data_IF_518529763681
#
_entry.id   IF_518529763681
#
_cell.length_a   1.000
_cell.length_b   1.000
_cell.length_c   1.000
_cell.angle_alpha   90.00
_cell.angle_beta   90.00
_cell.angle_gamma   90.00
#
_symmetry.space_group_name_H-M   'P 1'
#
loop_
_entity.id
_entity.type
_entity.pdbx_description
1 polymer ?
#
# COMPACT_ATOMS: atom_id res chain seq x y z
N UNK A 1 69.55 -19.89 21.59
CA UNK A 1 68.36 -19.00 20.94
C UNK A 1 66.89 -19.70 20.79
N UNK A 2 66.10 -19.08 21.69
CA UNK A 2 64.86 -19.65 21.38
C UNK A 2 64.34 -19.03 20.55
N UNK A 3 63.04 -20.15 19.88
CA UNK A 3 62.86 -19.89 18.81
C UNK A 3 61.45 -20.09 18.90
N UNK A 4 60.57 -19.95 20.35
CA UNK A 4 58.90 -20.11 20.43
C UNK A 4 58.22 -19.65 18.96
N UNK A 5 57.51 -20.24 18.67
CA UNK A 5 56.49 -19.97 17.57
C UNK A 5 54.75 -20.41 18.57
N UNK A 6 54.30 -19.00 18.14
CA UNK A 6 52.78 -18.78 18.91
C UNK A 6 52.27 -19.67 17.92
N UNK A 7 51.52 -20.65 18.31
CA UNK A 7 50.08 -20.76 17.51
C UNK A 7 49.19 -19.74 17.69
N UNK A 8 48.86 -18.77 16.99
CA UNK A 8 47.62 -17.85 17.18
C UNK A 8 46.27 -18.72 16.57
N UNK A 9 45.51 -18.60 17.45
CA UNK A 9 43.65 -18.06 17.65
C UNK A 9 43.70 -18.11 15.67
N UNK A 10 42.84 -18.80 15.53
CA UNK A 10 42.08 -18.33 14.16
C UNK A 10 40.49 -18.64 14.40
N UNK A 11 40.04 -17.79 15.46
CA UNK A 11 38.38 -17.91 15.62
C UNK A 11 38.13 -16.71 14.69
N UNK A 12 36.79 -17.12 14.16
CA UNK A 12 35.94 -16.42 13.53
C UNK A 12 36.08 -15.54 11.97
N UNK A 13 34.61 -14.98 11.26
CA UNK A 13 33.47 -15.32 12.04
C UNK A 13 32.77 -16.16 10.17
N UNK A 14 31.73 -17.06 10.31
CA UNK A 14 30.90 -17.61 9.25
C UNK A 14 30.17 -16.90 10.05
N UNK A 15 29.89 -15.36 9.49
CA UNK A 15 28.85 -14.39 8.77
C UNK A 15 28.93 -13.24 7.77
N UNK A 16 28.59 -14.71 6.97
CA UNK A 16 28.57 -14.37 5.14
C UNK A 16 27.48 -14.40 5.07
N UNK A 17 26.49 -13.05 5.00
CA UNK A 17 25.21 -12.97 3.60
C UNK A 17 24.25 -13.92 4.34
N UNK A 18 23.58 -13.02 5.50
CA UNK A 18 22.13 -13.00 4.84
C UNK A 18 22.31 -11.49 4.02
N UNK A 19 22.28 -11.68 2.92
CA UNK A 19 21.40 -10.15 2.46
C UNK A 19 20.31 -9.87 2.39
N UNK A 20 19.25 -9.48 2.82
CA UNK A 20 17.82 -8.76 2.44
C UNK A 20 17.27 -8.99 1.03
N UNK A 21 16.78 -10.10 0.79
CA UNK A 21 16.02 -10.49 -0.71
C UNK A 21 15.66 -8.92 -1.14
N UNK A 22 16.24 -8.06 -2.11
CA UNK A 22 15.89 -7.43 -2.57
C UNK A 22 15.05 -7.45 -3.45
N UNK A 23 13.62 -7.04 -3.48
CA UNK A 23 12.68 -7.15 -4.36
C UNK A 23 13.28 -7.10 -5.82
N UNK A 24 13.15 -8.37 -6.20
CA UNK A 24 13.49 -7.93 -7.54
C UNK A 24 12.27 -7.24 -8.39
N UNK A 25 12.96 -6.23 -9.16
CA UNK A 25 12.23 -5.85 -9.77
C UNK A 25 11.36 -5.95 -11.28
N UNK A 26 11.20 -7.10 -11.35
CA UNK A 26 10.56 -7.80 -12.28
C UNK A 26 9.30 -8.19 -12.02
N UNK A 27 9.07 -8.09 -10.46
CA UNK A 27 7.98 -8.47 -9.78
C UNK A 27 6.69 -7.47 -9.17
N UNK A 28 7.29 -6.46 -9.49
CA UNK A 28 6.75 -4.82 -9.39
C UNK A 28 5.85 -4.55 -10.36
N UNK A 29 4.68 -4.32 -10.39
CA UNK A 29 3.82 -3.69 -10.60
C UNK A 29 3.26 -2.55 -10.22
N UNK A 30 2.64 -1.34 -11.28
CA UNK A 30 1.24 -0.56 -11.04
C UNK A 30 0.01 -1.05 -10.97
N UNK A 31 -0.33 -1.16 -9.71
CA UNK A 31 -1.99 -1.65 -9.06
C UNK A 31 -2.65 -0.53 -10.55
N UNK A 32 -3.02 0.90 -10.11
CA UNK A 32 -3.31 1.82 -10.80
C UNK A 32 -2.68 3.53 -10.54
N UNK A 33 -2.21 4.69 -11.61
CA UNK A 33 -1.84 5.89 -11.84
C UNK A 33 -2.83 6.86 -12.20
N UNK A 34 -3.26 7.19 -11.16
CA UNK A 34 -4.72 8.65 -11.36
C UNK A 34 -4.46 9.46 -10.99
N UNK A 35 -4.54 10.53 -11.91
CA UNK A 35 -4.84 12.08 -11.44
C UNK A 35 -6.91 12.59 -11.53
N UNK A 36 -6.43 13.29 -10.22
CA UNK A 36 -8.36 13.52 -10.69
C UNK A 36 -8.28 14.80 -9.25
N UNK A 37 -9.57 15.79 -9.49
CA UNK A 37 -9.61 16.77 -8.31
C UNK A 37 -11.09 16.30 -7.51
N UNK A 38 -10.67 16.11 -6.19
CA UNK A 38 -11.34 15.86 -5.10
C UNK A 38 -11.48 17.16 -4.41
N UNK A 39 -12.76 17.33 -3.89
CA UNK A 39 -13.55 18.54 -3.48
C UNK A 39 -14.28 18.18 -2.23
N UNK A 40 -14.60 18.72 -1.45
CA UNK A 40 -15.48 18.66 -0.30
C UNK A 40 -16.77 18.28 -0.38
N UNK A 41 -17.82 18.78 -1.70
CA UNK A 41 -18.57 18.69 -2.56
C UNK A 41 -18.82 17.07 -2.48
N UNK A 42 -17.40 16.46 -2.97
CA UNK A 42 -17.38 14.85 -3.52
C UNK A 42 -17.33 14.21 -1.80
N UNK A 43 -17.17 14.35 -0.69
CA UNK A 43 -16.24 13.92 0.17
C UNK A 43 -18.00 13.55 0.39
N UNK A 44 -18.82 14.61 0.42
CA UNK A 44 -20.09 14.63 1.64
C UNK A 44 -21.26 13.90 0.61
N UNK A 45 -21.20 13.89 -1.05
CA UNK A 45 -22.09 13.51 -1.83
C UNK A 45 -21.97 11.99 -2.98
N UNK A 46 -20.10 11.84 -2.29
CA UNK A 46 -20.24 10.50 -3.30
C UNK A 46 -20.87 9.12 -3.09
N UNK A 47 -21.41 8.09 -4.31
CA UNK A 47 -22.04 7.21 -4.04
C UNK A 47 -20.81 6.16 -4.62
N UNK A 48 -21.39 4.93 -4.40
CA UNK A 48 -22.45 4.19 -3.35
C UNK A 48 -21.95 4.77 -1.80
N UNK A 49 -20.77 5.37 -1.41
CA UNK A 49 -20.38 5.94 -0.03
C UNK A 49 -19.88 7.12 0.09
N UNK A 50 -19.66 7.99 0.92
CA UNK A 50 -19.59 9.02 1.07
C UNK A 50 -17.80 8.90 1.15
N UNK A 51 -17.28 9.94 1.02
CA UNK A 51 -15.68 10.29 1.21
C UNK A 51 -14.92 9.36 0.18
N UNK A 52 -15.38 8.68 -0.85
CA UNK A 52 -14.65 7.63 -1.46
C UNK A 52 -14.39 8.29 -2.99
N UNK A 53 -13.80 7.85 -3.18
CA UNK A 53 -13.39 8.18 -4.77
C UNK A 53 -13.07 6.77 -5.49
N UNK A 54 -13.99 6.39 -6.79
CA UNK A 54 -13.96 5.02 -6.86
C UNK A 54 -12.69 4.73 -7.80
N UNK A 55 -11.80 3.81 -8.04
CA UNK A 55 -10.77 3.51 -9.38
C UNK A 55 -11.41 1.87 -9.57
N UNK A 56 -12.14 1.55 -10.83
CA UNK A 56 -12.68 0.77 -11.44
C UNK A 56 -12.18 0.43 -12.81
N UNK A 57 -12.56 -1.05 -13.30
CA UNK A 57 -12.73 -1.16 -14.69
C UNK A 57 -11.30 -0.71 -15.31
N UNK A 58 -11.35 -0.04 -16.58
CA UNK A 58 -10.20 0.83 -17.47
C UNK A 58 -9.48 1.12 -16.50
N UNK A 59 -9.38 1.58 -15.18
CA UNK A 59 -8.82 2.99 -14.29
C UNK A 59 -7.65 1.80 -13.58
N UNK A 60 -7.68 0.46 -13.56
CA UNK A 60 -6.39 -0.44 -12.77
C UNK A 60 -5.86 -1.38 -13.90
N UNK A 61 -4.82 -1.65 -13.60
CA UNK A 61 -4.22 -1.77 -14.46
C UNK A 61 -4.38 -3.15 -15.28
N UNK A 62 -4.73 -3.59 -16.37
CA UNK A 62 -4.98 -4.84 -16.99
C UNK A 62 -3.82 -6.09 -16.80
N UNK A 63 -3.05 -5.77 -16.11
CA UNK A 63 -1.96 -7.12 -15.85
C UNK A 63 -2.36 -7.22 -14.01
N UNK A 64 -3.29 -6.86 -13.84
CA UNK A 64 -3.78 -6.77 -12.34
C UNK A 64 -3.92 -8.11 -12.12
N UNK A 65 -3.32 -9.10 -10.65
CA UNK A 65 -3.68 -10.84 -10.77
C UNK A 65 -4.72 -10.98 -10.69
N UNK A 66 -5.20 -12.15 -10.66
CA UNK A 66 -6.32 -12.69 -10.78
C UNK A 66 -6.23 -13.60 -9.71
N UNK A 67 -5.01 -13.85 -9.15
CA UNK A 67 -4.77 -14.80 -7.98
C UNK A 67 -3.51 -14.01 -7.04
N UNK A 68 -3.40 -13.02 -6.44
CA UNK A 68 -2.21 -12.36 -5.22
C UNK A 68 -1.31 -13.36 -4.47
N UNK A 69 -1.19 -14.71 -4.57
CA UNK A 69 -0.58 -15.75 -3.90
C UNK A 69 0.18 -16.25 -4.42
N UNK A 70 -0.32 -16.43 -6.18
CA UNK A 70 0.09 -17.58 -6.99
C UNK A 70 0.32 -16.79 -8.17
N UNK A 71 1.34 -17.39 -9.34
CA UNK A 71 2.64 -17.62 -9.22
C UNK A 71 3.73 -16.45 -8.07
N UNK A 72 3.27 -15.08 -8.30
CA UNK A 72 3.82 -14.50 -7.01
C UNK A 72 2.78 -13.83 -6.27
N UNK A 73 3.62 -14.28 -5.04
CA UNK A 73 2.75 -14.08 -3.79
C UNK A 73 3.14 -12.39 -3.32
N UNK A 74 2.07 -11.89 -3.83
CA UNK A 74 1.85 -10.39 -3.47
C UNK A 74 1.32 -10.30 -1.94
N UNK A 75 0.64 -11.18 -1.94
CA UNK A 75 -0.03 -10.95 -0.43
C UNK A 75 0.73 -10.77 0.88
N UNK A 76 2.06 -11.39 0.70
CA UNK A 76 3.31 -11.41 1.60
C UNK A 76 3.98 -10.06 1.30
N UNK A 77 3.74 -9.89 0.19
CA UNK A 77 4.77 -8.21 -0.31
C UNK A 77 4.34 -7.20 0.51
N UNK A 78 4.82 -6.01 -0.34
CA UNK A 78 4.63 -4.46 0.61
C UNK A 78 3.91 -4.04 -0.89
N UNK A 79 2.99 -2.78 -0.22
CA UNK A 79 2.70 -1.87 -1.56
C UNK A 79 3.25 -0.91 -1.07
N UNK A 80 4.04 -0.13 -2.30
CA UNK A 80 4.31 1.19 -2.16
C UNK A 80 3.22 2.49 -3.15
N UNK A 81 3.11 3.20 -2.12
CA UNK A 81 2.05 3.94 -1.99
C UNK A 81 2.80 6.09 -2.34
N UNK A 82 2.43 6.17 -3.53
CA UNK A 82 3.10 7.54 -3.81
C UNK A 82 1.20 8.50 -4.23
N UNK A 83 1.16 9.71 -3.03
CA UNK A 83 0.06 10.64 -3.65
C UNK A 83 0.90 11.70 -3.80
N UNK A 84 0.40 12.03 -4.86
CA UNK A 84 1.24 13.63 -4.97
C UNK A 84 -0.39 14.55 -5.05
N UNK A 85 0.35 16.09 -3.80
CA UNK A 85 -1.17 16.74 -3.65
C UNK A 85 -0.65 17.79 -4.65
N UNK A 86 -1.04 17.63 -5.48
CA UNK A 86 -1.18 19.22 -6.94
C UNK A 86 -1.59 20.13 -6.15
N UNK A 87 -2.66 20.59 -6.26
CA UNK A 87 -3.59 21.64 -5.76
C UNK A 87 -4.12 21.32 -3.79
N UNK A 88 -3.89 22.15 -2.71
CA UNK A 88 -4.83 21.97 -2.01
C UNK A 88 -5.23 23.31 -1.43
N UNK A 89 -7.16 22.65 -0.97
CA UNK A 89 -7.73 23.87 -0.94
C UNK A 89 -7.67 24.84 0.02
N UNK A 90 -7.52 26.60 0.34
CA UNK A 90 -7.09 27.67 1.14
C UNK A 90 -7.67 27.14 2.72
N UNK A 91 -6.65 27.10 3.19
CA UNK A 91 -6.96 27.13 4.83
C UNK A 91 -5.94 25.45 5.31
N UNK A 92 -5.49 24.76 4.95
CA UNK A 92 -4.83 23.91 5.03
C UNK A 92 -5.29 22.81 5.97
N UNK A 93 -6.39 22.31 5.53
CA UNK A 93 -7.15 21.43 6.66
C UNK A 93 -6.63 20.00 6.67
N UNK A 94 -6.44 19.43 7.31
CA UNK A 94 -6.00 18.00 7.81
C UNK A 94 -6.65 17.24 6.69
N UNK A 95 -6.12 16.24 5.84
CA UNK A 95 -6.81 15.44 5.01
C UNK A 95 -6.46 14.22 5.21
N UNK A 96 -7.08 12.58 5.54
CA UNK A 96 -6.55 11.57 5.91
C UNK A 96 -7.12 11.17 4.35
N UNK A 97 -6.00 9.76 4.37
CA UNK A 97 -6.19 9.19 3.12
C UNK A 97 -6.08 7.59 3.52
N UNK A 98 -6.85 7.00 2.90
CA UNK A 98 -6.45 5.85 2.95
C UNK A 98 -7.10 4.70 1.95
N UNK A 99 -6.23 3.45 1.37
CA UNK A 99 -6.29 2.85 0.17
C UNK A 99 -7.27 1.53 0.46
N UNK A 100 -8.13 1.04 0.20
CA UNK A 100 -9.34 0.05 0.45
C UNK A 100 -9.03 -0.80 -0.86
N UNK A 101 -8.54 -2.14 -0.73
CA UNK A 101 -8.74 -2.84 -1.87
C UNK A 101 -9.84 -3.92 -1.89
N UNK A 102 -10.95 -3.86 -2.54
CA UNK A 102 -12.04 -4.53 -2.66
C UNK A 102 -12.18 -5.91 -3.67
N UNK A 103 -11.97 -7.26 -3.33
CA UNK A 103 -11.96 -8.10 -3.59
C UNK A 103 -12.87 -8.61 -4.88
N UNK A 104 -12.38 -9.78 -6.05
CA UNK A 104 -13.84 -10.21 -6.64
C UNK A 104 -14.65 -10.58 -5.79
N UNK A 105 -14.08 -11.62 -4.96
CA UNK A 105 -14.69 -12.30 -3.83
C UNK A 105 -13.80 -12.42 -2.31
N UNK A 106 -14.92 -11.40 -1.22
CA UNK A 106 -14.22 -11.21 -0.02
C UNK A 106 -14.87 -13.03 1.20
N UNK A 107 -14.35 -12.70 2.23
CA UNK A 107 -15.22 -12.67 3.18
C UNK A 107 -15.44 -11.28 4.29
N UNK A 108 -16.34 -12.13 5.15
CA UNK A 108 -16.30 -10.75 6.23
C UNK A 108 -16.93 -9.48 5.63
N UNK A 109 -16.31 -8.83 6.02
CA UNK A 109 -16.76 -7.16 5.85
C UNK A 109 -16.14 -7.21 4.44
N UNK A 110 -15.74 -7.52 3.40
CA UNK A 110 -15.38 -7.61 1.79
C UNK A 110 -14.61 -6.54 1.58
N UNK A 111 -13.30 -6.29 2.58
CA UNK A 111 -12.22 -5.16 1.96
C UNK A 111 -10.99 -5.24 2.73
N UNK A 112 -10.20 -4.50 2.38
CA UNK A 112 -8.66 -4.60 3.34
C UNK A 112 -8.28 -3.29 2.76
N UNK A 113 -8.19 -2.50 4.07
CA UNK A 113 -7.41 -1.14 4.42
C UNK A 113 -5.89 -0.61 4.19
N UNK A 114 -5.06 0.04 3.51
CA UNK A 114 -4.04 0.57 4.07
C UNK A 114 -4.24 1.49 5.39
N UNK A 115 -3.35 1.71 6.00
CA UNK A 115 -3.38 3.30 6.95
C UNK A 115 -2.41 3.65 6.28
N UNK A 116 -2.47 5.08 5.74
CA UNK A 116 -1.45 5.65 4.82
C UNK A 116 -1.59 7.10 5.58
N UNK A 117 -2.07 7.96 6.39
CA UNK A 117 -1.65 8.65 6.81
C UNK A 117 -2.88 10.45 6.87
N UNK A 118 -2.05 11.52 6.54
CA UNK A 118 -2.68 12.70 6.65
C UNK A 118 -1.66 13.96 5.58
N UNK A 119 -2.29 14.71 5.07
CA UNK A 119 -1.75 15.62 4.35
C UNK A 119 -1.97 17.19 4.50
N UNK A 120 -1.38 17.75 4.67
CA UNK A 120 -2.24 19.13 5.02
C UNK A 120 -1.47 20.46 3.73
N UNK A 121 -0.48 19.86 3.12
CA UNK A 121 -0.14 21.01 1.93
C UNK A 121 0.33 20.23 0.63
N UNK A 122 0.76 20.69 -0.24
CA UNK A 122 0.85 19.90 -1.49
C UNK A 122 2.17 19.45 -1.26
N UNK A 123 2.47 18.34 -2.35
CA UNK A 123 3.59 18.11 -2.51
C UNK A 123 3.59 16.10 -2.50
N UNK A 124 4.74 15.40 -2.52
CA UNK A 124 4.74 14.05 -2.60
C UNK A 124 4.69 13.57 -1.41
N UNK A 125 3.71 12.27 -0.87
CA UNK A 125 3.72 11.75 0.04
C UNK A 125 3.81 10.11 -0.30
N UNK A 126 4.63 9.53 0.09
CA UNK A 126 5.30 8.70 -0.19
C UNK A 126 5.33 7.40 1.21
N UNK A 127 4.76 6.51 1.18
CA UNK A 127 5.06 5.35 2.01
C UNK A 127 4.85 4.07 1.67
N UNK A 128 5.51 3.31 2.32
CA UNK A 128 5.84 1.81 2.02
C UNK A 128 4.77 0.24 2.63
N UNK A 129 3.59 0.17 2.59
CA UNK A 129 3.29 -0.49 3.48
C UNK A 129 3.00 -2.12 3.25
N UNK A 130 3.35 -3.03 4.37
CA UNK A 130 3.00 -4.48 4.25
C UNK A 130 2.33 -4.79 4.01
N UNK A 131 2.07 -5.72 2.82
CA UNK A 131 0.22 -6.31 2.82
C UNK A 131 -0.74 -6.79 4.22
N UNK A 132 0.44 -7.16 5.17
CA UNK A 132 -0.38 -8.18 6.36
C UNK A 132 -0.36 -7.19 7.42
N UNK A 133 -0.31 -5.88 7.19
CA UNK A 133 -0.22 -4.96 7.93
C UNK A 133 -2.08 -4.22 8.08
N UNK A 134 -2.48 -4.69 7.29
CA UNK A 134 -3.25 -3.73 6.60
C UNK A 134 -5.03 -4.35 7.63
N UNK A 135 -5.76 -3.27 7.84
CA UNK A 135 -6.83 -3.47 8.35
C UNK A 135 -8.06 -4.22 7.68
N UNK A 136 -8.84 -5.29 8.09
CA UNK A 136 -9.51 -6.29 7.47
C UNK A 136 -8.73 -7.25 6.29
N UNK A 137 -7.35 -7.34 6.30
CA UNK A 137 -7.21 -7.70 5.13
C UNK A 137 -7.24 -9.47 4.78
N UNK A 138 -8.06 -9.53 6.10
CA UNK A 138 -8.23 -11.39 6.09
C UNK A 138 -9.57 -11.28 5.88
N UNK A 139 -10.17 -10.11 5.38
CA UNK A 139 -11.69 -10.51 4.80
C UNK A 139 -11.54 -10.27 3.20
N UNK A 140 -9.93 -10.40 2.63
CA UNK A 140 -10.51 -10.76 1.58
C UNK A 140 -9.67 -12.01 0.88
N UNK A 141 -10.12 -12.60 0.11
CA UNK A 141 -10.23 -14.18 -0.61
C UNK A 141 -9.27 -13.86 -1.54
N UNK A 142 -7.75 -13.69 -1.34
CA UNK A 142 -6.28 -13.15 -2.38
C UNK A 142 -6.12 -13.76 -3.62
N UNK A 143 -6.50 -15.37 -3.55
CA UNK A 143 -6.45 -16.25 -4.80
C UNK A 143 -7.67 -15.59 -6.15
N UNK A 144 -8.63 -15.23 -5.24
CA UNK A 144 -9.60 -14.56 -6.03
C UNK A 144 -9.86 -13.18 -6.92
N UNK A 145 -8.37 -12.44 -6.67
CA UNK A 145 -7.90 -11.47 -7.04
C UNK A 145 -8.94 -10.06 -6.47
N UNK A 146 -8.58 -8.59 -7.31
CA UNK A 146 -9.56 -7.81 -6.43
C UNK A 146 -10.31 -7.26 -8.10
N UNK A 147 -11.57 -6.20 -7.58
CA UNK A 147 -11.93 -5.40 -8.85
C UNK A 147 -12.20 -4.15 -9.24
N UNK A 148 -11.67 -3.86 -7.73
CA UNK A 148 -11.30 -1.86 -7.98
C UNK A 148 -11.00 -1.39 -6.04
N UNK A 149 -10.55 -0.19 -6.74
CA UNK A 149 -9.72 0.19 -5.16
C UNK A 149 -10.68 1.36 -4.76
N UNK A 150 -10.76 1.29 -3.67
CA UNK A 150 -11.87 2.74 -2.81
C UNK A 150 -10.45 3.88 -2.37
N UNK A 151 -10.30 4.96 -3.15
CA UNK A 151 -9.54 6.07 -1.95
C UNK A 151 -10.95 6.59 -1.18
N UNK A 152 -10.33 6.22 -0.07
CA UNK A 152 -11.17 7.13 1.35
C UNK A 152 -10.31 8.18 1.48
N UNK A 153 -11.37 9.58 1.08
CA UNK A 153 -10.57 11.00 1.08
C UNK A 153 -11.21 11.44 2.41
N UNK A 154 -11.20 11.84 3.92
CA UNK A 154 -11.78 12.01 4.88
C UNK A 154 -10.78 13.90 5.50
N UNK A 155 -11.42 14.66 5.74
CA UNK A 155 -10.94 15.96 6.32
C UNK A 155 -11.56 15.48 7.63
N UNK A 156 -11.09 16.37 8.84
CA UNK A 156 -11.15 16.41 10.19
C UNK A 156 -12.72 16.44 10.51
N UNK A 157 -13.65 16.69 10.08
CA UNK A 157 -15.26 16.31 10.21
C UNK A 157 -15.97 15.53 10.42
N UNK A 158 -14.84 14.44 10.64
CA UNK A 158 -15.73 13.54 11.60
C UNK A 158 -16.48 12.94 10.55
N UNK A 159 -16.41 12.33 9.41
CA UNK A 159 -17.29 11.08 8.69
C UNK A 159 -17.13 10.11 8.97
N UNK A 160 -18.20 9.27 9.72
CA UNK A 160 -18.34 8.34 9.87
C UNK A 160 -18.71 7.12 8.52
N UNK A 161 -17.65 7.43 7.34
CA UNK A 161 -18.01 6.61 6.21
C UNK A 161 -17.66 5.44 6.56
#
# INVERSE_FOLDING_TARGET
MKKSFFILLLILPAVLFAQPKKASKKNQFVLFDVQFTYTKANADSSTPSKSHYYVKHDMLNPKTPTDWTSPIDYRNGTVHIRLEVLEKAPGGAPTTWTLCYIPNKGQKNNYGCTSTGLYTKEGVYELDVPMTSWWENESIIWTEGIKQMDLVIKDDSGGQG
#
